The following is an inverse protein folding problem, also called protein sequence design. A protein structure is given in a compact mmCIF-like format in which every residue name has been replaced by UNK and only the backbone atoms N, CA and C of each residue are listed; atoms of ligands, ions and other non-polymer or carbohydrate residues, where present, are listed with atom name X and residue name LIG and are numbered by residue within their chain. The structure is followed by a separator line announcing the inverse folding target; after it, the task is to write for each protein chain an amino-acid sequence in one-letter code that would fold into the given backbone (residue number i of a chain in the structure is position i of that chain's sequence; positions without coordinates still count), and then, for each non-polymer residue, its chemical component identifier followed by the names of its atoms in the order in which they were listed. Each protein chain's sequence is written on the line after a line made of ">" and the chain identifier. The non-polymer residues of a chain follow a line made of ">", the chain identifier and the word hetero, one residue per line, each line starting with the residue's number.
data_IF_646418617635
#
_entry.id   IF_646418617635
#
_cell.length_a   1.000
_cell.length_b   1.000
_cell.length_c   1.000
_cell.angle_alpha   90.00
_cell.angle_beta   90.00
_cell.angle_gamma   90.00
#
_symmetry.space_group_name_H-M   'P 1'
#
loop_
_entity.id
_entity.type
_entity.pdbx_description
1 polymer ?
#
# COMPACT_ATOMS: atom_id res chain seq x y z
N UNK A 1 15.53 3.24 -1.41
CA UNK A 1 16.56 3.97 -2.25
C UNK A 1 15.49 4.54 -3.13
N UNK A 2 14.72 4.35 -3.83
CA UNK A 2 13.66 5.29 -5.23
C UNK A 2 12.78 5.80 -4.46
N UNK A 3 11.74 4.92 -3.62
CA UNK A 3 11.09 6.33 -3.01
C UNK A 3 11.59 7.79 -2.46
N UNK A 4 12.73 7.64 -1.47
CA UNK A 4 13.33 8.84 -0.73
C UNK A 4 14.07 9.49 -2.04
N UNK A 5 14.24 9.35 -3.19
CA UNK A 5 14.55 9.79 -4.66
C UNK A 5 13.71 10.69 -5.05
N UNK A 6 12.47 9.66 -5.20
CA UNK A 6 10.85 10.51 -5.70
C UNK A 6 10.29 11.48 -4.93
N UNK A 7 11.17 11.77 -3.84
CA UNK A 7 10.35 12.53 -2.84
C UNK A 7 8.65 12.71 -2.38
N UNK A 8 8.05 11.04 -2.89
CA UNK A 8 6.74 10.95 -2.20
C UNK A 8 6.34 11.40 -1.58
N UNK A 9 5.07 11.93 -1.23
CA UNK A 9 4.05 12.10 -0.61
C UNK A 9 3.00 11.75 -0.91
N UNK A 10 1.87 11.13 0.49
CA UNK A 10 0.70 10.11 0.63
C UNK A 10 -0.18 10.33 -0.66
N UNK A 11 0.16 11.39 -1.21
CA UNK A 11 -1.30 12.07 -2.05
C UNK A 11 -0.41 11.59 -3.75
N UNK A 12 0.61 11.63 -3.90
CA UNK A 12 1.50 11.41 -5.71
C UNK A 12 1.00 11.07 -6.11
N UNK A 13 -0.21 11.52 -7.31
CA UNK A 13 -0.20 10.62 -8.50
C UNK A 13 0.62 9.24 -9.17
N UNK A 14 0.47 8.27 -9.59
CA UNK A 14 1.26 7.30 -10.10
C UNK A 14 1.73 8.49 -11.60
N UNK A 15 0.84 8.98 -12.14
CA UNK A 15 1.64 9.70 -13.46
C UNK A 15 2.48 10.69 -13.29
N UNK A 16 2.53 11.21 -11.90
CA UNK A 16 3.10 12.26 -11.50
C UNK A 16 4.84 11.81 -10.86
N UNK A 17 4.45 10.85 -10.10
CA UNK A 17 5.86 9.82 -10.55
C UNK A 17 6.43 9.40 -11.18
N UNK A 18 5.94 8.79 -12.39
CA UNK A 18 6.26 8.83 -14.18
C UNK A 18 7.37 9.59 -14.51
N UNK A 19 6.95 10.88 -14.19
CA UNK A 19 7.56 12.23 -14.92
C UNK A 19 9.09 12.51 -14.05
N UNK A 20 8.44 12.27 -12.60
CA UNK A 20 9.75 12.29 -11.56
C UNK A 20 10.54 11.74 -11.98
N UNK A 21 9.92 10.31 -11.54
CA UNK A 21 11.40 9.64 -12.25
C UNK A 21 12.31 9.79 -13.18
N UNK A 22 11.20 10.40 -14.52
CA UNK A 22 11.95 10.51 -15.74
C UNK A 22 13.19 11.47 -15.77
N UNK A 23 12.77 12.81 -14.38
CA UNK A 23 13.38 14.04 -14.32
C UNK A 23 15.00 13.18 -13.51
N UNK A 24 14.49 12.44 -12.55
CA UNK A 24 15.74 11.51 -12.17
C UNK A 24 16.86 11.34 -12.81
N UNK A 25 16.52 10.12 -14.09
CA UNK A 25 16.82 9.95 -15.14
C UNK A 25 17.80 10.69 -16.18
N UNK A 26 17.29 11.84 -16.00
CA UNK A 26 17.57 12.85 -17.03
C UNK A 26 17.05 12.52 -18.26
N UNK A 27 15.76 12.11 -18.31
CA UNK A 27 14.42 12.43 -19.69
C UNK A 27 13.74 13.71 -19.55
N UNK A 28 13.42 13.82 -20.57
CA UNK A 28 12.25 14.69 -20.91
C UNK A 28 10.46 14.45 -21.29
N UNK A 29 11.20 12.94 -21.28
CA UNK A 29 9.68 12.37 -21.15
C UNK A 29 9.54 11.85 -20.23
N UNK A 30 8.51 11.06 -19.22
CA UNK A 30 7.83 10.38 -18.15
C UNK A 30 8.36 9.13 -18.68
N UNK A 31 8.60 8.22 -17.65
CA UNK A 31 9.44 6.86 -17.57
C UNK A 31 7.80 6.16 -17.91
N UNK A 32 7.99 5.13 -18.48
CA UNK A 32 6.58 4.14 -18.68
C UNK A 32 6.31 3.86 -17.19
N UNK A 33 5.34 3.29 -17.05
CA UNK A 33 4.42 2.73 -15.72
C UNK A 33 5.22 1.32 -15.77
N UNK A 34 5.19 0.30 -16.15
CA UNK A 34 5.81 -0.58 -16.18
C UNK A 34 7.54 -1.08 -15.73
N UNK A 35 8.09 0.30 -15.99
CA UNK A 35 9.40 0.75 -15.49
C UNK A 35 9.57 1.39 -13.74
N UNK A 36 8.41 2.35 -13.53
CA UNK A 36 8.49 2.77 -12.56
C UNK A 36 8.01 1.47 -11.18
N UNK A 37 6.69 0.84 -11.63
CA UNK A 37 6.95 -0.65 -10.90
C UNK A 37 7.40 -1.72 -11.07
N UNK A 38 8.54 -1.68 -11.79
CA UNK A 38 9.81 -2.36 -11.58
C UNK A 38 10.49 -2.12 -10.75
N UNK A 39 10.75 -0.88 -10.87
CA UNK A 39 11.64 -0.36 -9.83
C UNK A 39 11.57 -0.12 -8.41
N UNK A 40 10.40 -0.23 -8.34
CA UNK A 40 9.65 -0.04 -6.96
C UNK A 40 10.03 -1.64 -6.40
N UNK A 41 9.66 -2.73 -7.07
CA UNK A 41 9.92 -3.62 -6.86
C UNK A 41 11.16 -4.54 -6.34
N UNK A 42 11.72 -4.10 -7.59
CA UNK A 42 13.26 -5.15 -7.80
C UNK A 42 14.29 -3.87 -7.72
N UNK A 43 14.93 -3.65 -6.30
CA UNK A 43 15.99 -2.48 -5.66
C UNK A 43 16.99 -3.17 -7.14
N UNK A 44 17.60 -3.59 -7.27
CA UNK A 44 18.68 -4.08 -8.56
C UNK A 44 18.43 -3.53 -9.45
N UNK A 45 16.98 -3.50 -10.13
CA UNK A 45 16.54 -2.83 -11.25
C UNK A 45 16.47 -1.09 -11.03
N UNK A 46 16.59 -0.85 -9.64
CA UNK A 46 16.35 0.70 -9.67
C UNK A 46 17.89 1.32 -9.62
N UNK A 47 18.89 0.11 -8.83
CA UNK A 47 20.29 0.91 -8.91
C UNK A 47 20.80 1.22 -10.37
N UNK A 48 20.24 -0.32 -11.21
CA UNK A 48 20.73 0.02 -12.88
C UNK A 48 20.46 1.21 -13.58
N UNK A 49 18.84 1.40 -13.22
CA UNK A 49 18.19 2.48 -13.92
C UNK A 49 19.30 3.91 -13.43
N UNK A 50 19.69 4.18 -11.90
CA UNK A 50 20.19 5.24 -11.23
C UNK A 50 21.93 5.43 -12.14
N UNK A 51 22.38 4.31 -12.31
CA UNK A 51 23.68 4.25 -12.73
C UNK A 51 23.64 4.71 -13.83
N UNK A 52 22.68 4.46 -14.91
CA UNK A 52 22.14 4.26 -16.38
C UNK A 52 21.81 5.81 -16.71
N UNK A 53 21.93 6.71 -15.25
CA UNK A 53 21.15 8.11 -15.69
C UNK A 53 21.70 8.80 -16.82
N UNK A 54 21.04 9.56 -17.58
CA UNK A 54 21.86 10.31 -18.83
C UNK A 54 22.34 9.82 -19.94
N UNK A 55 21.87 8.31 -19.88
CA UNK A 55 22.81 7.21 -20.87
C UNK A 55 21.52 6.55 -21.51
N UNK A 56 21.04 7.79 -22.67
CA UNK A 56 19.99 6.97 -23.24
C UNK A 56 19.65 5.62 -23.85
N UNK A 57 20.72 5.42 -24.47
CA UNK A 57 20.86 3.70 -25.26
C UNK A 57 20.92 3.05 -23.80
N UNK A 58 21.46 2.89 -22.95
CA UNK A 58 21.57 1.89 -21.37
C UNK A 58 20.01 1.99 -20.85
N UNK A 59 19.22 3.59 -20.83
CA UNK A 59 18.07 3.22 -20.17
C UNK A 59 16.74 2.73 -21.38
N UNK A 60 17.29 2.79 -22.87
CA UNK A 60 15.97 2.06 -23.86
C UNK A 60 16.09 0.57 -23.99
N UNK A 61 17.28 0.08 -23.29
CA UNK A 61 17.59 -1.23 -23.19
C UNK A 61 17.11 -2.14 -21.99
N UNK A 62 17.04 -1.06 -21.13
CA UNK A 62 16.24 -1.66 -19.29
C UNK A 62 15.07 -1.89 -19.49
N UNK A 63 13.98 -0.41 -20.17
CA UNK A 63 12.78 -0.45 -20.81
C UNK A 63 12.62 -1.10 -21.38
N UNK A 64 13.49 -1.75 -22.49
CA UNK A 64 12.69 -3.02 -23.67
C UNK A 64 13.07 -4.28 -22.84
N UNK A 65 13.41 -4.53 -21.68
CA UNK A 65 13.76 -5.96 -21.14
C UNK A 65 11.97 -6.37 -20.75
N UNK A 66 12.14 -7.66 -21.48
CA UNK A 66 11.23 -8.82 -21.16
C UNK A 66 10.37 -8.70 -19.90
N UNK A 67 11.66 -8.41 -18.24
CA UNK A 67 10.81 -8.58 -17.09
C UNK A 67 10.32 -7.43 -17.03
N UNK A 68 10.81 -6.22 -17.58
CA UNK A 68 9.81 -5.09 -17.34
C UNK A 68 8.22 -5.34 -18.07
N UNK A 69 8.58 -5.68 -19.06
CA UNK A 69 7.20 -5.75 -19.58
C UNK A 69 5.93 -6.76 -18.98
N UNK A 70 6.59 -7.19 -18.02
CA UNK A 70 5.38 -8.52 -16.96
C UNK A 70 4.89 -7.69 -15.91
N UNK A 71 5.36 -6.18 -15.71
CA UNK A 71 5.00 -5.21 -15.20
C UNK A 71 3.67 -4.70 -16.04
N UNK A 72 3.41 -4.97 -17.02
CA UNK A 72 2.03 -4.18 -17.52
C UNK A 72 0.90 -4.40 -17.11
N UNK A 73 -0.06 -3.68 -17.78
CA UNK A 73 -1.13 -3.50 -16.37
C UNK A 73 -2.06 -4.78 -16.78
N UNK A 74 -1.74 -5.32 -18.30
CA UNK A 74 -2.98 -6.41 -18.92
C UNK A 74 -2.06 -7.91 -18.34
N UNK A 75 -1.14 -8.01 -17.05
CA UNK A 75 -0.55 -8.88 -17.31
C UNK A 75 -0.87 -9.05 -15.45
N UNK A 76 -1.25 -8.31 -14.72
CA UNK A 76 -1.72 -8.66 -13.36
C UNK A 76 -3.24 -8.94 -12.99
N UNK A 77 -3.83 -8.98 -14.12
CA UNK A 77 -5.22 -9.07 -14.40
C UNK A 77 -6.37 -10.44 -13.73
N UNK A 78 -5.66 -11.45 -13.83
CA UNK A 78 -6.15 -12.96 -14.24
C UNK A 78 -7.06 -12.90 -12.75
N UNK A 79 -7.07 -12.49 -11.37
CA UNK A 79 -7.48 -13.01 -10.06
C UNK A 79 -7.82 -11.83 -9.63
N UNK A 80 -7.56 -10.69 -9.76
CA UNK A 80 -8.30 -9.42 -9.34
C UNK A 80 -9.62 -8.94 -9.12
N UNK A 81 -10.56 -8.27 -8.26
CA UNK A 81 -11.92 -7.71 -8.15
C UNK A 81 -11.37 -6.49 -9.55
N UNK A 82 -12.71 -6.54 -10.02
CA UNK A 82 -12.97 -5.90 -11.06
C UNK A 82 -12.39 -4.40 -10.64
N UNK A 83 -12.11 -3.80 -11.52
CA UNK A 83 -11.78 -2.06 -11.33
C UNK A 83 -12.79 -1.23 -10.41
N UNK A 84 -13.97 -1.25 -11.07
CA UNK A 84 -15.61 -0.96 -10.40
C UNK A 84 -15.68 -1.72 -9.29
N UNK A 85 -15.19 -2.93 -9.06
CA UNK A 85 -15.92 -3.04 -7.60
C UNK A 85 -15.17 -3.06 -6.63
N UNK A 86 -13.48 -2.79 -7.06
CA UNK A 86 -12.70 -1.82 -5.64
C UNK A 86 -13.25 -0.44 -5.40
N UNK A 87 -13.13 0.30 -6.95
CA UNK A 87 -14.00 1.61 -6.80
C UNK A 87 -14.97 1.97 -5.76
N UNK A 88 -16.02 0.86 -5.71
CA UNK A 88 -17.18 0.99 -5.05
C UNK A 88 -17.36 0.82 -3.62
N UNK A 89 -16.18 -0.12 -3.44
CA UNK A 89 -15.99 -0.39 -1.97
C UNK A 89 -14.86 0.74 -1.15
N UNK A 90 -13.50 1.11 -2.18
CA UNK A 90 -13.78 2.44 -1.89
C UNK A 90 -14.40 3.59 -1.28
N UNK A 91 -15.48 3.89 -2.51
CA UNK A 91 -16.68 4.93 -2.36
C UNK A 91 -17.28 4.78 -1.12
N UNK A 92 -17.93 3.25 -0.84
CA UNK A 92 -18.57 3.16 0.72
C UNK A 92 -17.71 3.10 2.20
N UNK A 93 -16.74 3.24 1.93
CA UNK A 93 -15.45 3.05 3.07
C UNK A 93 -15.07 4.55 3.30
N UNK A 94 -15.23 5.72 1.93
CA UNK A 94 -15.04 7.03 1.89
C UNK A 94 -16.59 7.64 2.35
N UNK A 95 -17.43 6.95 2.56
CA UNK A 95 -18.85 7.97 2.57
C UNK A 95 -18.85 7.34 3.99
N UNK A 96 -18.41 5.96 4.53
CA UNK A 96 -19.10 5.64 6.31
C UNK A 96 -17.78 6.62 6.71
N UNK A 97 -16.55 7.21 6.60
CA UNK A 97 -15.68 7.48 7.44
C UNK A 97 -15.97 9.06 7.35
N UNK A 98 -16.80 9.86 5.56
CA UNK A 98 -17.16 11.34 5.97
C UNK A 98 -18.39 11.55 6.71
N UNK A 99 -19.18 10.14 7.38
CA UNK A 99 -20.32 10.36 7.66
C UNK A 99 -19.91 10.13 9.52
N UNK A 100 -18.66 9.33 9.96
CA UNK A 100 -17.70 9.49 11.19
C UNK A 100 -16.65 10.70 11.28
N UNK A 101 -17.24 12.22 10.74
CA UNK A 101 -16.49 13.04 10.34
C UNK A 101 -15.32 13.23 9.69
N UNK A 102 -14.46 12.74 9.07
CA UNK A 102 -13.41 11.90 9.42
C UNK A 102 -12.19 12.59 10.17
N UNK A 103 -13.10 11.15 11.52
CA UNK A 103 -12.62 12.05 12.75
C UNK A 103 -11.40 9.76 12.15
N UNK A 104 -10.51 10.29 13.67
CA UNK A 104 -9.90 9.10 13.87
C UNK A 104 -10.14 8.54 15.09
N UNK A 105 -9.79 7.16 15.87
CA UNK A 105 -10.11 7.36 17.35
C UNK A 105 -9.04 7.41 18.16
N UNK A 106 -9.48 7.39 19.53
CA UNK A 106 -8.88 7.77 20.46
C UNK A 106 -7.85 6.86 20.49
N UNK A 107 -6.55 7.55 21.40
CA UNK A 107 -5.61 6.65 21.48
C UNK A 107 -5.57 5.29 22.52
N UNK A 108 -6.36 4.95 23.04
CA UNK A 108 -6.69 3.53 24.40
C UNK A 108 -7.26 2.54 23.18
N UNK A 109 -8.20 3.05 21.81
CA UNK A 109 -8.05 2.32 20.65
C UNK A 109 -7.31 2.10 19.95
N UNK A 110 -6.80 3.05 19.44
CA UNK A 110 -5.51 2.76 18.91
C UNK A 110 -4.66 2.00 19.10
N UNK A 111 -3.79 2.47 20.24
CA UNK A 111 -2.75 1.06 21.42
C UNK A 111 -3.47 -0.31 21.15
N UNK A 112 -4.99 -0.33 21.53
CA UNK A 112 -5.50 -1.41 21.69
C UNK A 112 -5.64 -2.44 20.35
N UNK A 113 -6.06 -1.76 19.50
CA UNK A 113 -5.79 -2.33 17.89
C UNK A 113 -4.20 -2.54 17.48
N UNK A 114 -3.46 -1.52 17.93
CA UNK A 114 -2.05 -1.68 17.23
C UNK A 114 -1.66 -3.00 17.76
N UNK A 115 -1.57 -3.05 19.31
CA UNK A 115 -1.17 -4.47 20.13
C UNK A 115 -2.07 -5.34 19.44
N UNK A 116 -3.25 -5.95 18.95
CA UNK A 116 -3.55 -6.88 18.57
C UNK A 116 -3.00 -7.17 17.07
N UNK A 117 -2.15 -6.10 16.60
CA UNK A 117 -2.07 -6.51 15.08
C UNK A 117 -0.40 -6.38 15.61
N UNK A 118 0.22 -6.37 16.53
CA UNK A 118 1.38 -6.59 16.47
C UNK A 118 1.54 -8.19 16.58
N UNK A 119 0.49 -8.90 17.09
CA UNK A 119 1.01 -10.04 17.44
C UNK A 119 0.41 -11.12 17.02
N UNK A 120 -0.11 -10.39 15.22
CA UNK A 120 -1.31 -11.33 14.51
C UNK A 120 -0.45 -11.75 13.78
N UNK A 121 -0.81 -12.65 13.42
CA UNK A 121 0.16 -14.10 12.24
C UNK A 121 -0.22 -13.64 10.83
N UNK A 122 -0.92 -12.89 10.67
CA UNK A 122 -1.38 -12.15 9.39
C UNK A 122 -0.13 -10.83 9.16
N UNK A 123 0.13 -10.13 10.04
CA UNK A 123 0.91 -8.92 9.75
C UNK A 123 1.98 -9.51 9.02
N UNK A 124 2.30 -8.67 8.15
CA UNK A 124 3.49 -8.72 6.93
C UNK A 124 4.11 -7.72 6.22
N UNK A 125 5.15 -7.67 5.57
CA UNK A 125 5.55 -6.55 4.92
C UNK A 125 5.15 -6.31 3.62
N UNK A 126 4.90 -5.54 2.88
CA UNK A 126 4.93 -5.50 1.70
C UNK A 126 4.90 -6.35 0.24
N UNK A 127 4.23 -7.09 -0.43
CA UNK A 127 4.52 -8.15 -1.30
C UNK A 127 4.28 -7.30 -2.63
N UNK A 128 3.21 -6.01 -2.86
CA UNK A 128 2.90 -5.77 -4.08
C UNK A 128 3.86 -4.45 -4.39
N UNK A 129 3.95 -3.93 -5.25
CA UNK A 129 4.57 -2.38 -5.98
C UNK A 129 3.59 -1.56 -5.38
N UNK A 130 2.09 -1.75 -5.50
CA UNK A 130 0.88 -0.41 -5.06
C UNK A 130 1.33 -0.31 -3.42
N UNK A 131 1.68 -1.57 -2.48
CA UNK A 131 1.40 -1.65 -0.87
C UNK A 131 2.93 -1.05 -0.69
N UNK A 132 3.91 -1.09 -1.18
CA UNK A 132 5.57 -0.39 -1.34
C UNK A 132 5.10 1.32 -1.47
N UNK A 133 4.37 1.51 -2.49
CA UNK A 133 3.92 3.11 -3.23
C UNK A 133 3.40 3.66 -1.93
N UNK A 134 2.43 3.24 -0.76
CA UNK A 134 1.36 3.64 -0.19
C UNK A 134 2.49 3.97 0.77
N UNK A 135 2.83 5.38 1.32
CA UNK A 135 3.83 6.08 2.25
C UNK A 135 3.66 5.38 3.41
N UNK A 136 4.86 4.32 3.86
CA UNK A 136 5.16 3.66 4.80
C UNK A 136 5.43 4.53 6.44
N UNK A 137 4.28 4.55 7.17
CA UNK A 137 5.10 5.52 8.47
C UNK A 137 6.84 4.78 9.03
N UNK A 138 7.15 5.90 9.37
CA UNK A 138 8.12 5.31 10.10
C UNK A 138 8.27 3.96 11.51
N UNK A 139 8.64 3.00 11.07
CA UNK A 139 8.65 2.27 12.10
C UNK A 139 8.70 2.53 13.65
N UNK A 140 8.48 3.32 14.37
CA UNK A 140 8.71 4.09 15.82
C UNK A 140 7.93 3.59 17.01
N UNK A 141 8.64 3.42 18.42
CA UNK A 141 8.32 3.15 19.71
C UNK A 141 6.81 3.63 20.43
N UNK A 142 6.50 4.95 18.85
CA UNK A 142 5.40 5.76 19.33
C UNK A 142 4.02 5.19 19.15
N UNK A 143 2.60 4.98 19.89
CA UNK A 143 1.54 4.27 19.55
C UNK A 143 0.68 4.80 18.29
N UNK A 144 0.47 4.53 17.26
CA UNK A 144 -0.17 4.30 16.03
C UNK A 144 1.26 4.32 14.88
N UNK A 145 2.36 3.90 15.32
CA UNK A 145 3.42 3.80 14.54
C UNK A 145 4.18 3.06 14.65
N UNK A 146 3.81 1.91 15.84
CA UNK A 146 5.07 0.45 15.82
C UNK A 146 4.86 -0.21 14.68
N UNK A 147 3.53 0.09 13.98
CA UNK A 147 3.29 -1.00 12.44
C UNK A 147 3.58 -0.76 11.24
N UNK A 148 4.14 0.82 11.42
CA UNK A 148 5.31 1.33 10.08
C UNK A 148 5.15 0.32 8.97
N UNK A 149 4.43 0.97 7.53
CA UNK A 149 5.18 0.14 6.90
C UNK A 149 4.46 -1.55 6.63
N UNK A 150 3.99 -2.25 7.88
CA UNK A 150 3.29 -3.77 7.90
C UNK A 150 1.74 -3.31 6.89
N UNK A 151 1.62 -4.43 6.41
CA UNK A 151 -0.02 -4.62 5.83
C UNK A 151 -0.33 -6.07 6.42
N UNK A 152 -1.40 -6.21 6.39
CA UNK A 152 -2.39 -6.92 6.21
C UNK A 152 -2.64 -8.42 5.80
N UNK A 153 -2.32 -9.57 5.06
CA UNK A 153 -2.24 -10.83 4.91
C UNK A 153 -3.55 -11.16 3.88
N UNK A 154 -4.85 -10.86 5.25
CA UNK A 154 -6.00 -11.07 5.24
C UNK A 154 -7.08 -9.77 4.32
N UNK A 155 -6.65 -8.62 4.45
CA UNK A 155 -7.25 -7.52 3.94
C UNK A 155 -7.02 -7.06 3.03
N UNK A 156 -5.12 -7.38 2.48
CA UNK A 156 -4.28 -6.12 2.20
C UNK A 156 -4.05 -4.74 2.40
N UNK A 157 -4.69 -4.39 3.76
CA UNK A 157 -4.69 -2.58 4.34
C UNK A 157 -3.21 -2.85 4.79
N UNK A 158 -2.74 -1.25 4.48
CA UNK A 158 -1.67 -0.90 5.13
C UNK A 158 -2.11 -0.93 7.02
N UNK A 159 -1.86 -1.57 7.34
CA UNK A 159 -2.02 -1.98 8.84
C UNK A 159 -2.43 -0.37 9.93
N UNK A 160 -1.16 0.84 9.87
CA UNK A 160 -1.19 1.89 10.58
C UNK A 160 -1.85 2.54 10.07
N UNK A 161 -2.42 2.83 9.31
CA UNK A 161 -3.96 3.51 8.64
C UNK A 161 -5.00 3.06 8.64
N UNK A 162 -4.92 1.67 8.92
CA UNK A 162 -6.60 1.24 9.33
C UNK A 162 -6.62 0.97 10.35
N UNK A 163 -6.32 0.73 11.45
CA UNK A 163 -6.33 0.74 12.71
C UNK A 163 -7.07 1.92 13.39
N UNK A 164 -6.35 3.53 12.71
CA UNK A 164 -7.12 4.93 13.08
C UNK A 164 -8.47 5.10 12.72
N UNK A 165 -8.97 4.07 11.53
CA UNK A 165 -10.35 4.67 11.13
C UNK A 165 -11.24 4.35 12.08
N UNK A 166 -12.39 5.04 12.99
CA UNK A 166 -13.13 4.71 13.27
C UNK A 166 -14.09 3.87 12.88
N UNK A 167 -14.28 3.44 11.40
CA UNK A 167 -14.74 2.86 10.94
C UNK A 167 -14.88 1.43 10.17
N UNK A 168 -13.55 1.42 10.76
CA UNK A 168 -13.01 -0.09 10.01
C UNK A 168 -13.38 -1.08 11.31
N UNK A 169 -12.87 -2.21 11.15
CA UNK A 169 -13.06 -3.60 11.86
C UNK A 169 -11.48 -4.56 11.44
N UNK A 170 -11.03 -5.38 12.06
CA UNK A 170 -10.21 -6.38 11.91
C UNK A 170 -11.25 -7.49 11.27
N UNK A 171 -11.23 -8.28 9.67
CA UNK A 171 -12.15 -8.82 9.35
C UNK A 171 -11.34 -10.13 9.87
N UNK A 172 -10.40 -10.99 10.59
CA UNK A 172 -10.54 -11.69 11.26
C UNK A 172 -11.24 -11.92 12.71
N UNK A 173 -11.88 -12.95 13.21
CA UNK A 173 -12.95 -13.41 14.97
C UNK A 173 -11.35 -13.13 15.53
N UNK A 174 -11.97 -13.02 17.19
CA UNK A 174 -11.26 -13.35 18.25
C UNK A 174 -10.52 -14.88 18.33
N UNK A 175 -9.82 -15.16 18.11
CA UNK A 175 -9.57 -16.84 18.72
C UNK A 175 -9.78 -17.18 20.04
N UNK A 176 -10.42 -16.56 20.69
CA UNK A 176 -10.54 -17.33 21.68
C UNK A 176 -12.26 -16.55 22.29
N UNK A 177 -12.51 -15.27 21.95
CA UNK A 177 -13.54 -14.36 22.99
C UNK A 177 -14.67 -14.93 21.43
N UNK A 178 -15.63 -15.47 21.60
CA UNK A 178 -16.63 -15.76 20.81
C UNK A 178 -17.45 -14.18 20.47
N UNK A 179 -18.24 -13.88 19.43
CA UNK A 179 -18.35 -12.11 18.76
C UNK A 179 -17.63 -10.84 19.02
N UNK A 180 -16.45 -10.99 18.96
CA UNK A 180 -15.59 -10.23 19.09
C UNK A 180 -14.27 -10.68 18.11
N UNK A 181 -14.06 -9.70 16.90
CA UNK A 181 -12.68 -9.08 16.24
C UNK A 181 -11.52 -9.58 17.15
N UNK A 182 -10.62 -9.84 16.47
CA UNK A 182 -9.00 -9.76 17.43
C UNK A 182 -8.74 -8.40 17.53
N UNK A 183 -9.51 -7.28 17.31
CA UNK A 183 -9.57 -5.76 17.67
C UNK A 183 -10.45 -5.77 19.44
N UNK A 184 -10.41 -6.88 19.78
CA UNK A 184 -11.56 -7.38 20.74
C UNK A 184 -12.81 -6.11 20.72
N UNK A 185 -13.36 -5.95 19.41
CA UNK A 185 -14.71 -5.45 19.00
C UNK A 185 -15.40 -6.08 18.34
N UNK A 186 -16.43 -5.88 18.63
CA UNK A 186 -17.56 -6.25 18.32
C UNK A 186 -17.92 -6.66 16.90
N UNK A 187 -18.32 -7.62 16.82
CA UNK A 187 -18.24 -8.28 14.70
C UNK A 187 -19.04 -8.03 14.20
N UNK A 188 -18.76 -6.19 12.82
CA UNK A 188 -19.71 -5.76 12.31
C UNK A 188 -20.87 -6.52 11.64
N UNK A 189 -22.11 -6.35 11.94
CA UNK A 189 -23.12 -7.17 11.42
C UNK A 189 -23.07 -7.37 10.02
N UNK A 190 -22.14 -6.72 9.57
CA UNK A 190 -22.14 -6.97 7.59
C UNK A 190 -21.13 -8.40 7.86
N UNK A 191 -20.18 -8.62 8.75
CA UNK A 191 -19.02 -9.35 8.73
C UNK A 191 -19.32 -11.26 8.72
N UNK A 192 -20.28 -11.20 9.00
CA UNK A 192 -21.12 -12.23 9.25
C UNK A 192 -21.32 -13.25 7.93
N UNK A 193 -20.94 -14.23 7.64
CA UNK A 193 -21.41 -14.98 6.62
C UNK A 193 -22.74 -15.28 6.74
N UNK A 194 -23.79 -15.26 5.60
CA UNK A 194 -24.83 -15.84 5.92
C UNK A 194 -24.99 -17.08 5.33
#
# INVERSE_FOLDING_TARGET
>A
MIQSLLQMRDTTPMPEMCVRLGEVLGMDKPVPMPVLLRAIEDPGFAADLITSRGQPGFLAALFDDRRTRAYAPSALAADAPSATALAGKAAAAMLRWGKAGFSTVDAETLERRESACLGCPNLADPASAVQKMVLVGAVTDKVGSRLGGKVCNLCGCVVHKKIRLPTEACPDTHPVKSGLTRWDEPIPAEALPA
#
